data_IF_266795699535
#
_entry.id   IF_266795699535
#
_cell.length_a   1.000
_cell.length_b   1.000
_cell.length_c   1.000
_cell.angle_alpha   90.00
_cell.angle_beta   90.00
_cell.angle_gamma   90.00
#
_symmetry.space_group_name_H-M   'P 1'
#
loop_
_entity.id
_entity.type
_entity.pdbx_description
1 polymer ?
#
# COMPACT_ATOMS: atom_id res chain seq x y z
N UNK A 1 -9.35 20.22 -12.25
CA UNK A 1 -8.92 20.72 -13.72
C UNK A 1 -7.33 21.52 -12.87
N UNK A 2 -7.37 21.99 -11.51
CA UNK A 2 -6.23 22.47 -11.34
C UNK A 2 -5.03 21.57 -10.54
N UNK A 3 -5.31 20.38 -10.12
CA UNK A 3 -4.30 19.42 -9.85
C UNK A 3 -3.28 18.90 -10.80
N UNK A 4 -3.93 18.96 -12.06
CA UNK A 4 -3.60 18.71 -13.42
C UNK A 4 -2.57 19.81 -13.72
N UNK A 5 -3.40 21.06 -13.83
CA UNK A 5 -2.43 22.08 -14.05
C UNK A 5 -1.27 22.23 -13.59
N UNK A 6 -1.17 21.92 -11.62
CA UNK A 6 0.00 21.82 -11.07
C UNK A 6 1.46 21.21 -11.26
N UNK A 7 0.36 19.48 -11.54
CA UNK A 7 1.99 18.60 -12.26
C UNK A 7 2.07 18.68 -13.18
N UNK A 8 1.60 19.48 -14.58
CA UNK A 8 1.45 20.20 -15.71
C UNK A 8 3.34 20.59 -15.47
N UNK A 9 2.76 22.06 -14.86
CA UNK A 9 3.73 22.87 -14.76
C UNK A 9 4.37 22.59 -13.72
N UNK A 10 4.93 21.30 -13.20
CA UNK A 10 5.89 21.01 -12.19
C UNK A 10 6.82 19.69 -12.96
N UNK A 11 6.36 19.12 -14.05
CA UNK A 11 6.83 17.80 -14.14
C UNK A 11 6.97 17.78 -16.31
N UNK A 12 6.83 18.63 -16.51
CA UNK A 12 6.45 19.31 -18.13
C UNK A 12 7.63 19.05 -18.89
N UNK A 13 7.99 18.08 -19.77
CA UNK A 13 9.36 18.09 -20.56
C UNK A 13 10.10 16.62 -19.48
N UNK A 14 9.50 16.05 -18.70
CA UNK A 14 10.05 14.53 -17.74
C UNK A 14 9.71 13.81 -17.90
N UNK A 15 9.82 12.36 -18.46
CA UNK A 15 9.15 11.47 -18.19
C UNK A 15 8.73 10.42 -16.99
N UNK A 16 7.97 10.44 -16.96
CA UNK A 16 7.51 10.28 -14.83
C UNK A 16 7.31 8.84 -15.13
N UNK A 17 7.66 7.83 -14.86
CA UNK A 17 7.69 6.98 -14.72
C UNK A 17 6.85 6.33 -13.16
N UNK A 18 5.77 5.64 -12.90
CA UNK A 18 5.75 5.42 -11.81
C UNK A 18 5.33 3.61 -11.61
N UNK A 19 5.67 3.42 -10.21
CA UNK A 19 6.58 2.38 -9.74
C UNK A 19 5.25 1.83 -9.85
N UNK A 20 4.43 0.27 -9.95
CA UNK A 20 3.70 -1.07 -10.60
C UNK A 20 3.27 -0.88 -9.01
N UNK A 21 3.88 -0.75 -8.21
CA UNK A 21 3.82 -0.10 -6.43
C UNK A 21 4.08 1.16 -6.02
N UNK A 22 2.68 1.57 -5.81
CA UNK A 22 2.95 3.10 -5.39
C UNK A 22 2.93 3.29 -3.89
N UNK A 23 2.73 2.00 -3.34
CA UNK A 23 2.87 2.03 -1.86
C UNK A 23 4.27 1.29 -1.40
N UNK A 24 5.02 2.16 -0.53
CA UNK A 24 6.27 1.02 -0.23
C UNK A 24 5.47 -0.40 0.80
N UNK A 25 6.00 -1.10 0.51
CA UNK A 25 5.80 -2.80 1.23
C UNK A 25 5.70 -2.43 2.53
N UNK A 26 6.71 -2.10 3.17
CA UNK A 26 6.78 -1.73 4.78
C UNK A 26 5.47 -0.81 5.36
N UNK A 27 5.03 0.50 4.24
CA UNK A 27 3.78 1.20 5.17
C UNK A 27 2.13 0.52 4.59
N UNK A 28 2.34 -0.62 3.43
CA UNK A 28 1.07 -1.39 3.40
C UNK A 28 1.14 -2.00 4.92
N UNK A 29 2.36 -2.75 5.58
CA UNK A 29 2.63 -3.53 6.33
C UNK A 29 1.96 -2.55 7.83
N UNK A 30 2.32 -1.73 8.06
CA UNK A 30 2.12 -0.69 8.96
C UNK A 30 0.86 -0.58 9.10
N UNK A 31 0.20 0.03 7.82
CA UNK A 31 -0.98 0.35 7.74
C UNK A 31 -2.36 -0.89 7.62
N UNK A 32 -2.05 -2.32 7.39
CA UNK A 32 -2.47 -3.52 7.57
C UNK A 32 -2.40 -3.67 9.02
N UNK A 33 -1.33 -3.84 10.11
CA UNK A 33 -1.87 -4.12 11.67
C UNK A 33 -2.40 -2.92 12.04
N UNK A 34 -2.41 -1.79 11.81
CA UNK A 34 -3.75 -0.70 12.28
C UNK A 34 -5.02 -0.90 12.31
N UNK A 35 -5.53 -1.33 11.07
CA UNK A 35 -6.90 -1.64 10.64
C UNK A 35 -7.11 -3.19 10.54
N UNK A 36 -6.15 -4.12 10.66
CA UNK A 36 -6.53 -5.32 11.11
C UNK A 36 -7.60 -5.57 12.63
N UNK A 37 -8.50 -5.81 12.02
CA UNK A 37 -9.40 -6.50 13.10
C UNK A 37 -9.67 -7.38 13.65
N UNK A 38 -8.67 -8.52 12.98
CA UNK A 38 -8.84 -10.06 13.15
C UNK A 38 -9.89 -10.44 12.01
N UNK A 39 -10.49 -10.01 11.44
CA UNK A 39 -11.48 -10.51 10.16
C UNK A 39 -11.23 -9.83 8.84
N UNK A 40 -10.98 -8.76 8.84
CA UNK A 40 -10.56 -8.65 7.54
C UNK A 40 -9.34 -8.18 6.76
N UNK A 41 -8.93 -9.84 6.81
CA UNK A 41 -7.52 -10.35 6.36
C UNK A 41 -7.81 -9.82 4.39
N UNK A 42 -9.30 -10.27 4.17
CA UNK A 42 -9.87 -10.60 2.94
C UNK A 42 -9.92 -9.07 2.06
N UNK A 43 -10.39 -8.40 2.59
CA UNK A 43 -10.59 -7.04 2.47
C UNK A 43 -9.42 -6.34 2.45
N UNK A 44 -8.81 -6.33 2.99
CA UNK A 44 -7.44 -5.71 3.37
C UNK A 44 -6.55 -6.45 1.81
N UNK A 45 -6.46 -7.49 1.59
CA UNK A 45 -5.68 -8.42 0.58
C UNK A 45 -6.01 -7.66 -0.93
N UNK A 46 -7.76 -7.67 -1.37
CA UNK A 46 -8.34 -6.73 -2.65
C UNK A 46 -8.09 -4.92 -2.48
N UNK A 47 -7.87 -4.54 -1.05
CA UNK A 47 -7.49 -2.46 -0.82
C UNK A 47 -6.00 -2.71 -1.51
N UNK A 48 -5.43 -3.77 -0.54
CA UNK A 48 -3.77 -3.05 -0.62
C UNK A 48 -3.39 -3.99 -2.40
N UNK A 49 -4.07 -5.07 -2.61
CA UNK A 49 -3.46 -5.83 -4.48
C UNK A 49 -2.79 -7.01 -3.70
N UNK A 50 -3.09 -7.51 -2.45
CA UNK A 50 -2.03 -8.35 -2.11
C UNK A 50 -2.66 -9.83 -1.90
N UNK A 51 -2.04 -11.03 -1.86
CA UNK A 51 -2.91 -12.24 -1.62
C UNK A 51 -2.99 -12.34 0.22
N UNK A 52 -4.08 -13.00 0.47
CA UNK A 52 -4.63 -12.85 1.76
C UNK A 52 -2.99 -13.75 2.72
N UNK A 53 -2.21 -14.83 1.65
CA UNK A 53 -1.57 -15.31 2.45
C UNK A 53 -0.31 -13.93 2.70
N UNK A 54 0.32 -13.53 2.15
CA UNK A 54 1.27 -12.20 2.41
C UNK A 54 0.72 -11.46 3.61
N UNK A 55 -0.51 -11.33 3.53
CA UNK A 55 -0.82 -10.20 4.86
C UNK A 55 -1.14 -11.11 6.09
N UNK A 56 -1.45 -12.49 6.00
CA UNK A 56 -1.74 -13.26 6.84
C UNK A 56 0.41 -13.46 7.65
N UNK A 57 1.17 -13.62 6.67
CA UNK A 57 2.65 -14.09 6.88
C UNK A 57 2.89 -12.64 7.43
N UNK A 58 2.45 -11.42 6.95
CA UNK A 58 2.77 -10.43 8.18
C UNK A 58 2.53 -10.56 9.22
N UNK A 59 1.06 -10.46 9.37
CA UNK A 59 0.66 -11.02 10.92
C UNK A 59 1.17 -11.49 11.66
N UNK A 60 1.27 -12.92 11.16
CA UNK A 60 2.39 -13.86 11.82
C UNK A 60 3.72 -13.42 12.88
N UNK A 61 3.95 -12.49 11.57
CA UNK A 61 5.52 -12.02 12.03
C UNK A 61 5.48 -11.18 12.82
N UNK A 62 4.90 -10.11 13.08
CA UNK A 62 4.34 -9.26 14.44
C UNK A 62 4.10 -10.27 15.53
N UNK A 63 3.08 -10.73 15.64
CA UNK A 63 2.76 -11.50 16.79
C UNK A 63 4.54 -12.25 17.43
N UNK A 64 5.26 -12.49 17.02
CA UNK A 64 6.41 -13.59 16.96
C UNK A 64 7.39 -12.41 17.49
N UNK A 65 7.21 -11.05 17.37
CA UNK A 65 8.06 -10.11 17.91
C UNK A 65 7.63 -9.69 18.71
N UNK A 66 7.11 -9.95 19.73
CA UNK A 66 6.39 -9.85 21.50
C UNK A 66 6.49 -10.79 22.41
#
# INVERSE_FOLDING_TARGET
MELAMKVHRHYKGLQVTFPQRFLAREYVRKQILVEFDGSNSKDLARKYGYTERVIRDWLAEEQETI
#
